data_IF_955500684688
#
_entry.id   IF_955500684688
#
_cell.length_a   1.000
_cell.length_b   1.000
_cell.length_c   1.000
_cell.angle_alpha   90.00
_cell.angle_beta   90.00
_cell.angle_gamma   90.00
#
_symmetry.space_group_name_H-M   'P 1'
#
loop_
_entity.id
_entity.type
_entity.pdbx_description
1 polymer ?
#
# COMPACT_ATOMS: atom_id res chain seq x y z
N UNK A 1 23.50 20.89 -21.98
CA UNK A 1 21.97 20.06 -22.18
C UNK A 1 22.30 18.47 -21.48
N UNK A 2 23.31 18.20 -22.24
CA UNK A 2 23.76 16.65 -22.02
C UNK A 2 24.12 15.92 -20.94
N UNK A 3 25.26 16.98 -19.89
CA UNK A 3 25.54 16.95 -18.82
C UNK A 3 24.36 16.51 -17.49
N UNK A 4 23.47 17.14 -17.58
CA UNK A 4 22.22 17.63 -16.77
C UNK A 4 21.19 16.13 -17.26
N UNK A 5 21.04 15.78 -18.48
CA UNK A 5 20.53 14.15 -19.19
C UNK A 5 21.37 13.43 -18.24
N UNK A 6 22.69 13.27 -18.49
CA UNK A 6 23.63 12.20 -17.89
C UNK A 6 23.52 11.83 -16.58
N UNK A 7 23.69 13.10 -15.74
CA UNK A 7 23.36 12.95 -14.43
C UNK A 7 22.07 12.61 -13.72
N UNK A 8 21.00 13.41 -14.53
CA UNK A 8 19.58 12.59 -13.87
C UNK A 8 19.66 11.44 -14.30
N UNK A 9 20.35 10.77 -15.47
CA UNK A 9 20.10 9.07 -16.10
C UNK A 9 21.02 8.18 -14.84
N UNK A 10 22.18 8.89 -13.92
CA UNK A 10 22.89 8.39 -13.43
C UNK A 10 22.41 8.16 -11.92
N UNK A 11 21.56 9.25 -11.41
CA UNK A 11 21.28 9.18 -10.36
C UNK A 11 19.90 8.48 -10.32
N UNK A 12 18.91 8.47 -11.74
CA UNK A 12 17.96 7.59 -11.73
C UNK A 12 18.05 5.94 -11.48
N UNK A 13 19.32 5.41 -12.42
CA UNK A 13 19.79 4.30 -12.19
C UNK A 13 20.19 3.87 -11.17
N UNK A 14 21.31 4.80 -10.53
CA UNK A 14 21.75 4.64 -8.55
C UNK A 14 20.66 3.88 -8.22
N UNK A 15 19.82 5.07 -8.08
CA UNK A 15 18.23 4.82 -7.47
C UNK A 15 17.67 3.39 -7.51
N UNK A 16 17.24 3.11 -8.57
CA UNK A 16 17.04 1.96 -8.92
C UNK A 16 17.61 0.83 -8.44
N UNK A 17 19.40 0.72 -8.85
CA UNK A 17 20.23 -0.42 -8.37
C UNK A 17 20.25 -0.23 -6.43
N UNK A 18 20.14 0.89 -5.96
CA UNK A 18 19.83 0.50 -4.28
C UNK A 18 18.75 -0.04 -3.56
N UNK A 19 17.66 -0.27 -4.98
CA UNK A 19 16.07 -0.48 -4.55
C UNK A 19 16.58 -2.13 -5.16
N UNK A 20 17.03 -2.57 -5.61
CA UNK A 20 17.59 -4.05 -5.55
C UNK A 20 18.17 -4.47 -5.15
N UNK A 21 18.81 -4.01 -3.62
CA UNK A 21 19.09 -4.35 -2.18
C UNK A 21 17.94 -4.89 -1.02
N UNK A 22 18.29 -6.24 -0.66
CA UNK A 22 17.61 -6.43 0.70
C UNK A 22 18.06 -5.58 1.70
N UNK A 23 18.84 -4.53 1.87
CA UNK A 23 18.77 -3.73 3.57
C UNK A 23 17.92 -2.46 3.06
N UNK A 24 17.27 -2.57 4.35
CA UNK A 24 16.06 -1.75 4.60
C UNK A 24 16.41 0.36 3.88
N UNK A 25 17.69 0.54 4.74
CA UNK A 25 18.99 1.60 4.64
C UNK A 25 19.19 2.27 3.21
N UNK A 26 18.89 0.70 1.96
CA UNK A 26 19.28 0.94 0.48
C UNK A 26 18.13 1.24 -0.17
N UNK A 27 17.28 0.82 0.42
CA UNK A 27 15.66 0.86 -0.53
C UNK A 27 15.17 2.06 -0.09
N UNK A 28 15.86 2.70 1.03
CA UNK A 28 15.20 3.91 1.46
C UNK A 28 16.21 5.27 0.52
N UNK A 29 17.29 4.82 0.93
CA UNK A 29 18.13 5.66 -0.10
C UNK A 29 17.58 5.51 -1.38
N UNK A 30 17.39 4.72 -2.34
CA UNK A 30 17.10 4.34 -3.47
C UNK A 30 15.58 5.30 -3.65
N UNK A 31 14.58 4.79 -2.15
CA UNK A 31 13.32 5.62 -2.60
C UNK A 31 13.60 7.43 -2.82
N UNK A 32 14.53 7.90 -1.71
CA UNK A 32 15.25 9.08 -1.97
C UNK A 32 15.66 9.58 -3.31
N UNK A 33 16.52 8.56 -3.93
CA UNK A 33 16.91 8.94 -5.39
C UNK A 33 16.10 8.98 -5.91
N UNK A 34 15.11 8.15 -6.18
CA UNK A 34 13.84 9.02 -7.50
C UNK A 34 12.95 10.27 -7.39
N UNK A 35 12.75 10.14 -6.03
CA UNK A 35 12.96 12.11 -5.54
C UNK A 35 13.79 12.84 -6.03
N UNK A 36 15.21 12.87 -5.87
CA UNK A 36 16.09 13.39 -6.30
C UNK A 36 16.11 13.48 -7.95
N UNK A 37 16.00 12.14 -8.72
CA UNK A 37 16.00 12.23 -9.98
C UNK A 37 14.60 12.83 -10.72
N UNK A 38 13.91 12.80 -10.03
CA UNK A 38 12.61 13.59 -10.50
C UNK A 38 12.57 14.85 -10.10
N UNK A 39 12.91 15.87 -9.46
CA UNK A 39 13.59 16.85 -9.07
C UNK A 39 14.45 17.24 -10.36
N UNK A 40 15.69 16.56 -10.44
CA UNK A 40 16.66 17.02 -11.50
C UNK A 40 15.87 17.02 -12.35
N UNK A 41 15.46 16.05 -13.40
CA UNK A 41 14.38 15.59 -14.65
C UNK A 41 13.39 17.08 -14.78
N UNK A 42 12.67 17.52 -13.76
CA UNK A 42 11.92 18.56 -14.16
C UNK A 42 12.84 19.78 -14.03
N UNK A 43 13.94 20.08 -13.15
CA UNK A 43 14.58 21.34 -13.40
C UNK A 43 14.98 21.52 -14.64
N UNK A 44 15.90 20.46 -15.17
CA UNK A 44 16.67 20.57 -16.56
C UNK A 44 15.70 20.75 -17.34
N UNK A 45 14.48 20.40 -17.55
CA UNK A 45 13.50 21.15 -18.38
C UNK A 45 12.49 22.04 -18.13
N UNK A 46 12.30 22.43 -16.97
CA UNK A 46 11.54 23.81 -16.85
C UNK A 46 12.76 25.14 -16.14
N UNK A 47 14.00 24.76 -15.75
CA UNK A 47 14.96 25.42 -15.03
C UNK A 47 14.55 26.08 -13.55
N UNK A 48 13.10 25.90 -13.03
CA UNK A 48 12.33 26.22 -12.07
C UNK A 48 12.85 25.30 -11.21
N UNK A 49 13.41 26.12 -9.82
CA UNK A 49 13.67 25.00 -8.33
C UNK A 49 12.15 24.77 -7.73
N UNK A 50 11.09 25.21 -8.13
CA UNK A 50 10.00 25.44 -8.03
C UNK A 50 8.77 24.11 -8.37
N UNK A 51 9.16 24.36 -9.80
CA UNK A 51 8.72 23.25 -10.68
C UNK A 51 9.22 21.87 -10.24
N UNK A 52 10.89 21.40 -10.19
CA UNK A 52 11.67 20.64 -9.64
C UNK A 52 11.29 19.93 -8.20
N UNK A 53 10.35 20.82 -7.00
CA UNK A 53 9.98 20.54 -5.69
C UNK A 53 8.55 20.32 -5.82
N UNK A 54 7.86 20.90 -7.00
CA UNK A 54 6.47 20.10 -7.48
C UNK A 54 6.54 18.65 -7.82
N UNK A 55 7.46 18.24 -8.44
CA UNK A 55 7.53 17.15 -9.35
C UNK A 55 8.30 16.03 -8.89
N UNK A 56 8.98 16.48 -7.24
CA UNK A 56 9.29 15.44 -6.69
C UNK A 56 8.24 15.03 -5.45
N UNK A 57 7.21 16.44 -5.10
CA UNK A 57 6.28 16.46 -4.63
C UNK A 57 5.29 15.58 -4.76
N UNK A 58 5.18 15.24 -5.91
CA UNK A 58 3.99 14.74 -6.94
C UNK A 58 4.27 12.96 -6.23
N UNK A 59 5.26 12.69 -5.79
CA UNK A 59 5.81 11.09 -5.49
C UNK A 59 4.83 11.05 -3.85
N UNK A 60 4.49 11.72 -3.16
CA UNK A 60 3.78 11.67 -1.77
C UNK A 60 2.54 11.59 -2.32
N UNK A 61 1.86 11.76 -3.23
CA UNK A 61 0.38 11.73 -3.28
C UNK A 61 0.07 10.45 -4.60
N UNK A 62 1.31 9.34 -4.48
CA UNK A 62 1.09 8.30 -4.54
C UNK A 62 0.34 7.47 -3.30
N UNK A 63 0.54 6.92 -1.80
CA UNK A 63 -0.15 6.70 -1.36
C UNK A 63 -1.53 7.44 -1.14
N UNK A 64 -2.08 8.48 -1.44
CA UNK A 64 -3.12 8.67 -1.28
C UNK A 64 -4.20 8.65 -2.31
N UNK A 65 -3.30 8.30 -3.70
CA UNK A 65 -3.82 7.46 -5.02
C UNK A 65 -3.98 6.22 -4.82
N UNK A 66 -3.18 5.01 -4.05
CA UNK A 66 -3.66 3.79 -3.45
C UNK A 66 -4.80 4.12 -2.69
N UNK A 67 -4.44 4.54 -1.07
CA UNK A 67 -6.29 4.57 -0.45
C UNK A 67 -7.28 5.09 -1.53
N UNK A 68 -6.97 5.88 -2.49
CA UNK A 68 -8.54 6.05 -3.15
C UNK A 68 -9.42 4.94 -3.63
N UNK A 69 -8.09 4.43 -4.73
CA UNK A 69 -8.57 3.18 -5.45
C UNK A 69 -8.74 1.89 -4.53
N UNK A 70 -7.76 1.83 -3.34
CA UNK A 70 -8.22 0.65 -2.15
C UNK A 70 -9.51 0.76 -1.67
N UNK A 71 -9.30 1.52 -1.32
CA UNK A 71 -10.92 2.24 -0.49
C UNK A 71 -12.56 1.38 -1.50
N UNK A 72 -12.28 1.95 -2.90
CA UNK A 72 -13.41 1.51 -3.64
C UNK A 72 -13.63 -0.35 -3.27
N UNK A 73 -12.63 -0.99 -3.73
CA UNK A 73 -11.86 -2.44 -3.37
C UNK A 73 -12.68 -2.93 -2.14
N UNK A 74 -12.22 -2.23 -1.15
CA UNK A 74 -12.70 -2.60 0.31
C UNK A 74 -14.19 -2.20 0.87
N UNK A 75 -15.11 -1.94 -0.16
CA UNK A 75 -16.72 -1.52 0.17
C UNK A 75 -17.36 -3.22 0.27
N UNK A 76 -17.61 -3.40 1.52
CA UNK A 76 -17.79 -4.16 2.16
C UNK A 76 -19.38 -4.62 1.26
N UNK A 77 -19.24 -5.88 1.05
CA UNK A 77 -20.69 -6.14 -0.21
C UNK A 77 -21.83 -5.64 0.34
N UNK A 78 -22.59 -4.44 0.23
CA UNK A 78 -23.64 -4.15 0.38
C UNK A 78 -24.44 -4.99 0.87
N UNK A 79 -24.89 -6.32 0.46
CA UNK A 79 -25.53 -7.39 0.63
C UNK A 79 -24.78 -8.40 0.72
N UNK A 80 -24.68 -8.70 2.35
CA UNK A 80 -23.77 -9.69 2.70
C UNK A 80 -25.21 -10.52 3.15
N UNK A 81 -25.78 -11.39 2.12
CA UNK A 81 -27.08 -11.94 2.57
C UNK A 81 -26.58 -13.06 3.31
N UNK A 82 -26.48 -13.05 4.88
CA UNK A 82 -26.19 -14.00 5.98
C UNK A 82 -27.03 -15.80 4.57
N UNK A 83 -25.94 -16.48 4.61
CA UNK A 83 -26.85 -17.67 4.18
C UNK A 83 -27.23 -18.00 5.23
N UNK A 84 -28.80 -18.71 5.02
CA UNK A 84 -29.11 -19.21 6.03
C UNK A 84 -28.53 -20.54 6.39
N UNK A 85 -27.90 -20.69 7.31
CA UNK A 85 -27.33 -22.02 8.18
C UNK A 85 -28.08 -22.25 8.57
N UNK A 86 -28.48 -23.67 8.09
CA UNK A 86 -29.93 -24.79 9.08
C UNK A 86 -28.61 -24.95 10.15
N UNK A 87 -29.21 -24.56 11.72
CA UNK A 87 -28.75 -24.91 12.92
C UNK A 87 -27.69 -26.30 13.05
N UNK A 88 -26.67 -26.47 13.53
CA UNK A 88 -25.96 -27.52 13.08
C UNK A 88 -26.98 -28.88 13.80
N UNK A 89 -27.13 -30.42 13.21
CA UNK A 89 -27.46 -31.15 13.39
C UNK A 89 -27.05 -31.59 15.20
N UNK A 90 -27.25 -32.33 15.73
CA UNK A 90 -27.14 -33.12 17.20
C UNK A 90 -26.03 -33.98 17.43
N UNK A 91 -25.92 -34.83 15.29
CA UNK A 91 -24.72 -35.50 15.04
C UNK A 91 -23.67 -34.91 15.15
N UNK A 92 -23.42 -33.44 15.27
CA UNK A 92 -22.29 -32.33 15.18
C UNK A 92 -22.13 -32.06 16.46
N UNK A 93 -22.79 -31.71 17.26
CA UNK A 93 -22.52 -31.46 18.56
C UNK A 93 -23.29 -32.00 19.76
N UNK A 94 -22.99 -33.34 19.87
CA UNK A 94 -23.66 -34.53 20.46
C UNK A 94 -24.31 -33.51 22.01
N UNK A 95 -23.38 -33.48 22.56
CA UNK A 95 -23.50 -32.60 23.80
C UNK A 95 -24.30 -31.14 23.89
N UNK A 96 -24.70 -30.60 23.18
CA UNK A 96 -25.35 -29.29 22.99
C UNK A 96 -26.48 -29.68 23.71
N UNK A 97 -27.23 -30.24 24.23
CA UNK A 97 -28.62 -30.32 24.57
C UNK A 97 -28.38 -30.80 26.13
N UNK A 98 -27.35 -31.22 26.81
CA UNK A 98 -27.03 -31.24 27.92
C UNK A 98 -25.98 -30.03 28.74
N UNK A 99 -25.42 -29.28 27.75
CA UNK A 99 -24.16 -28.33 28.32
C UNK A 99 -25.86 -27.26 28.48
N UNK A 100 -26.35 -27.35 27.51
CA UNK A 100 -27.36 -26.12 27.40
C UNK A 100 -28.18 -26.66 29.03
N UNK A 101 -28.89 -27.02 29.28
CA UNK A 101 -29.39 -27.61 30.48
C UNK A 101 -29.10 -27.07 31.72
N UNK A 102 -27.41 -27.51 31.74
CA UNK A 102 -26.22 -27.48 32.98
C UNK A 102 -26.19 -25.81 33.07
N UNK A 103 -26.26 -25.24 31.77
CA UNK A 103 -25.97 -23.49 32.04
C UNK A 103 -27.65 -23.24 32.44
N UNK A 104 -28.96 -23.47 32.01
CA UNK A 104 -29.98 -22.35 32.45
C UNK A 104 -30.56 -23.42 33.60
N UNK A 105 -29.75 -23.95 34.28
CA UNK A 105 -29.95 -24.73 35.95
C UNK A 105 -28.93 -23.93 36.89
N UNK A 106 -27.83 -23.43 36.30
CA UNK A 106 -27.09 -22.66 36.85
C UNK A 106 -27.28 -21.33 36.92
N UNK A 107 -27.90 -20.47 35.85
CA UNK A 107 -28.33 -19.38 36.09
C UNK A 107 -29.87 -18.61 36.68
#
# INVERSE_FOLDING_TARGET
>A
MLFGLFLTLGVAVLSVALRSFQTSFAQKLGALGILIATFLAVYFVTGSVGWGIAGGASWLFLPWLEILTRIRTLRLPKEKRLRPKTPPSASLFPALDEISREIENEG
#
